data_IF_304224434195
#
_entry.id   IF_304224434195
#
_cell.length_a   1.000
_cell.length_b   1.000
_cell.length_c   1.000
_cell.angle_alpha   90.00
_cell.angle_beta   90.00
_cell.angle_gamma   90.00
#
_symmetry.space_group_name_H-M   'P 1'
#
loop_
_entity.id
_entity.type
_entity.pdbx_description
1 polymer ?
#
# COMPACT_ATOMS: atom_id res chain seq x y z
N UNK A 1 22.11 31.28 0.80
CA UNK A 1 21.94 30.06 0.08
C UNK A 1 21.31 28.93 1.18
N UNK A 2 21.97 28.63 2.25
CA UNK A 2 21.70 27.48 3.06
C UNK A 2 20.31 27.52 3.60
N UNK A 3 19.88 28.96 4.02
CA UNK A 3 18.43 28.97 4.67
C UNK A 3 17.13 28.95 3.35
N UNK A 4 17.43 29.31 1.91
CA UNK A 4 16.79 29.56 1.29
C UNK A 4 16.79 27.39 1.05
N UNK A 5 17.66 26.92 0.61
CA UNK A 5 17.43 25.26 0.63
C UNK A 5 16.85 24.49 1.80
N UNK A 6 16.82 25.08 3.47
CA UNK A 6 16.46 24.74 4.19
C UNK A 6 14.68 24.52 3.99
N UNK A 7 14.15 25.87 3.57
CA UNK A 7 13.24 26.56 3.52
C UNK A 7 12.43 25.17 2.62
N UNK A 8 12.93 25.05 1.50
CA UNK A 8 12.67 24.35 0.24
C UNK A 8 12.59 23.06 0.07
N UNK A 9 13.23 22.39 1.41
CA UNK A 9 13.50 21.03 1.61
C UNK A 9 11.84 20.83 2.95
N UNK A 10 11.79 21.85 3.79
CA UNK A 10 10.83 21.93 4.57
C UNK A 10 9.02 22.55 3.96
N UNK A 11 9.36 22.68 3.11
CA UNK A 11 7.86 23.11 1.95
C UNK A 11 7.56 21.75 0.96
N UNK A 12 8.47 21.27 0.48
CA UNK A 12 8.18 19.87 0.01
C UNK A 12 8.07 18.56 0.86
N UNK A 13 8.30 18.60 1.88
CA UNK A 13 8.06 18.35 3.19
C UNK A 13 6.39 18.04 3.81
N UNK A 14 6.42 19.11 4.02
CA UNK A 14 5.01 19.77 4.60
C UNK A 14 3.70 19.44 3.29
N UNK A 15 4.27 19.75 1.87
CA UNK A 15 3.66 19.26 1.06
C UNK A 15 3.22 17.61 0.92
N UNK A 16 4.49 16.70 1.16
CA UNK A 16 4.15 15.32 0.85
C UNK A 16 3.53 14.99 2.37
N UNK A 17 3.68 15.53 3.85
CA UNK A 17 2.44 15.06 4.51
C UNK A 17 0.89 15.47 4.01
N UNK A 18 1.03 16.44 4.20
CA UNK A 18 -0.72 16.84 3.64
C UNK A 18 -1.06 16.12 2.56
N UNK A 19 -0.13 16.21 1.39
CA UNK A 19 -0.76 14.84 0.55
C UNK A 19 -1.02 13.27 0.56
N UNK A 20 -0.46 12.80 2.09
CA UNK A 20 -0.60 11.86 2.67
C UNK A 20 -1.67 11.46 3.30
N UNK A 21 -1.59 12.83 4.09
CA UNK A 21 -3.03 12.82 4.95
C UNK A 21 -4.28 13.15 4.33
N UNK A 22 -4.96 14.14 2.84
CA UNK A 22 -5.29 14.01 2.11
C UNK A 22 -6.15 12.45 1.11
N UNK A 23 -4.82 11.51 1.09
CA UNK A 23 -5.41 10.08 0.08
C UNK A 23 -5.34 9.13 1.62
N UNK A 24 -4.77 9.11 2.79
CA UNK A 24 -5.16 8.59 3.74
C UNK A 24 -6.46 8.82 4.55
N UNK A 25 -7.15 9.82 4.17
CA UNK A 25 -8.21 10.27 4.14
C UNK A 25 -9.78 9.83 3.02
N UNK A 26 -9.00 9.58 2.15
CA UNK A 26 -10.02 9.04 1.08
C UNK A 26 -9.67 7.85 1.14
N UNK A 27 -8.75 7.19 1.55
CA UNK A 27 -9.17 5.42 2.09
C UNK A 27 -9.52 4.88 3.20
N UNK A 28 -9.42 5.43 4.31
CA UNK A 28 -10.08 5.97 5.45
C UNK A 28 -11.58 5.93 5.33
N UNK A 29 -12.17 6.50 4.22
CA UNK A 29 -13.65 7.15 4.12
C UNK A 29 -13.74 6.07 3.08
N UNK A 30 -13.41 5.25 2.42
CA UNK A 30 -13.64 4.30 1.67
C UNK A 30 -13.88 3.12 2.57
N UNK A 31 -12.96 2.86 3.48
CA UNK A 31 -12.71 1.75 4.46
C UNK A 31 -13.90 2.26 5.24
N UNK A 32 -14.84 2.78 5.71
CA UNK A 32 -15.89 2.94 6.33
C UNK A 32 -16.81 3.17 5.71
N UNK A 33 -17.35 2.37 4.38
CA UNK A 33 -17.89 2.03 3.84
C UNK A 33 -18.54 0.50 4.17
N UNK A 34 -17.60 -0.03 4.53
CA UNK A 34 -17.98 -1.42 5.06
C UNK A 34 -18.16 -1.70 6.22
N UNK A 35 -18.39 -0.38 7.11
CA UNK A 35 -19.24 -0.38 8.42
C UNK A 35 -20.37 0.05 8.64
N UNK A 36 -21.69 -1.10 8.81
CA UNK A 36 -21.26 -2.36 9.42
C UNK A 36 -21.17 -3.38 8.81
N UNK A 37 -20.46 -4.34 8.74
CA UNK A 37 -19.73 -5.39 7.78
C UNK A 37 -21.40 -5.99 7.43
N UNK A 38 -21.34 -5.56 6.19
CA UNK A 38 -22.47 -6.24 4.75
C UNK A 38 -21.80 -6.33 3.61
N UNK A 39 -22.04 -7.43 3.35
CA UNK A 39 -21.64 -7.80 1.51
C UNK A 39 -22.60 -7.09 0.07
N UNK A 40 -23.58 -6.16 0.76
CA UNK A 40 -23.84 -5.61 -0.04
C UNK A 40 -23.82 -4.48 -0.14
N UNK A 41 -22.15 -3.84 -0.08
CA UNK A 41 -21.83 -2.44 -0.26
C UNK A 41 -20.90 -2.24 -1.60
N UNK A 42 -20.41 -1.35 -2.12
CA UNK A 42 -19.15 -0.69 -2.52
C UNK A 42 -18.95 -1.73 -3.60
N UNK A 43 -17.59 -2.02 -3.00
CA UNK A 43 -16.58 -3.22 -4.24
C UNK A 43 -17.24 -4.40 -3.84
N UNK A 44 -18.12 -5.19 -2.51
CA UNK A 44 -18.70 -6.33 -3.07
C UNK A 44 -19.99 -6.38 -3.69
N UNK A 45 -20.20 -5.32 -3.96
CA UNK A 45 -21.42 -5.59 -5.16
C UNK A 45 -20.99 -6.26 -6.78
N UNK A 46 -19.80 -5.60 -7.00
CA UNK A 46 -19.21 -6.43 -7.88
C UNK A 46 -18.50 -7.64 -7.95
N UNK A 47 -18.97 -8.12 -6.70
CA UNK A 47 -18.04 -9.85 -6.26
C UNK A 47 -19.08 -10.49 -5.11
N UNK A 48 -20.72 -10.59 -6.03
CA UNK A 48 -21.29 -11.41 -5.35
C UNK A 48 -21.23 -12.91 -5.81
N UNK A 49 -20.63 -13.38 -7.06
CA UNK A 49 -20.41 -14.58 -6.76
C UNK A 49 -19.33 -15.34 -6.15
N UNK A 50 -18.28 -14.60 -5.68
CA UNK A 50 -17.36 -14.69 -4.37
C UNK A 50 -18.31 -15.10 -3.34
N UNK A 51 -18.53 -14.12 -2.45
CA UNK A 51 -19.80 -14.11 -1.48
C UNK A 51 -20.49 -14.93 -1.73
N UNK A 52 -21.41 -15.39 -2.48
CA UNK A 52 -22.16 -16.30 -2.59
C UNK A 52 -21.71 -17.74 -2.35
N UNK A 53 -20.73 -18.25 -3.22
CA UNK A 53 -20.40 -19.48 -3.30
C UNK A 53 -18.96 -19.65 -2.32
N UNK A 54 -17.98 -18.60 -2.03
CA UNK A 54 -16.86 -18.33 -1.04
C UNK A 54 -17.02 -17.86 0.25
N UNK A 55 -17.76 -18.02 1.26
CA UNK A 55 -18.58 -17.06 2.51
C UNK A 55 -17.01 -16.82 3.06
N UNK A 56 -15.50 -17.90 2.75
CA UNK A 56 -14.30 -17.38 3.28
C UNK A 56 -13.64 -16.07 2.57
N UNK A 57 -14.42 -15.97 1.47
CA UNK A 57 -13.68 -14.43 0.67
C UNK A 57 -13.83 -13.35 1.64
N UNK A 58 -15.11 -12.91 2.51
CA UNK A 58 -15.83 -11.97 3.34
C UNK A 58 -14.74 -11.95 4.60
N UNK A 59 -14.14 -13.23 5.15
CA UNK A 59 -12.74 -12.57 6.07
C UNK A 59 -11.57 -12.41 5.95
N UNK A 60 -11.26 -12.65 4.14
CA UNK A 60 -9.72 -11.96 3.75
C UNK A 60 -10.52 -11.04 3.24
N UNK A 61 -11.55 -10.78 3.19
CA UNK A 61 -11.85 -9.15 2.37
C UNK A 61 -11.65 -8.12 3.79
N UNK A 62 -12.67 -8.31 4.68
CA UNK A 62 -12.39 -7.48 5.82
C UNK A 62 -10.88 -7.36 7.06
N UNK A 63 -10.38 -8.48 6.53
CA UNK A 63 -9.29 -8.61 7.50
C UNK A 63 -8.03 -7.65 6.33
N UNK A 64 -8.41 -7.77 5.02
CA UNK A 64 -7.33 -6.94 4.20
C UNK A 64 -7.42 -5.37 4.05
N UNK A 65 -8.78 -5.36 4.23
CA UNK A 65 -9.42 -3.39 4.36
C UNK A 65 -9.31 -2.85 5.50
N UNK A 66 -9.25 -3.68 6.71
CA UNK A 66 -9.00 -3.07 8.00
C UNK A 66 -7.72 -3.12 8.26
N UNK A 67 -7.05 -4.47 7.80
CA UNK A 67 -5.77 -4.38 8.50
C UNK A 67 -4.59 -3.43 7.24
N UNK A 68 -5.10 -2.87 5.97
CA UNK A 68 -4.62 -2.05 5.39
C UNK A 68 -4.34 -0.70 5.66
N UNK A 69 -5.35 -0.36 6.24
CA UNK A 69 -5.45 1.68 6.19
C UNK A 69 -4.68 1.27 7.98
N UNK A 70 -4.36 0.56 8.95
CA UNK A 70 -3.61 0.50 9.84
C UNK A 70 -2.12 0.45 9.19
N UNK A 71 -1.67 -0.44 8.55
CA UNK A 71 -0.15 -0.57 7.80
C UNK A 71 0.19 0.63 7.30
N UNK A 72 -0.70 1.37 6.11
CA UNK A 72 -0.79 2.39 5.56
C UNK A 72 0.06 3.61 6.41
N UNK A 73 -0.96 3.90 7.87
CA UNK A 73 -0.71 4.59 8.75
C UNK A 73 0.19 4.69 9.68
N UNK A 74 0.68 2.99 9.51
CA UNK A 74 2.02 2.64 10.89
C UNK A 74 2.81 2.94 9.75
N UNK A 75 3.19 2.34 8.32
CA UNK A 75 4.37 2.99 7.70
C UNK A 75 4.89 4.46 6.99
N UNK A 76 3.70 5.15 7.02
CA UNK A 76 4.06 6.49 7.26
C UNK A 76 4.27 7.36 8.59
N UNK A 77 3.96 6.64 9.37
CA UNK A 77 4.62 7.63 10.53
C UNK A 77 5.84 6.78 11.24
N UNK A 78 5.98 5.27 10.48
CA UNK A 78 7.76 5.01 10.84
C UNK A 78 8.48 5.66 10.01
N UNK A 79 8.18 6.39 8.92
CA UNK A 79 9.15 7.41 7.96
C UNK A 79 9.14 8.33 8.37
N UNK A 80 8.06 9.36 9.08
CA UNK A 80 8.49 10.53 9.41
C UNK A 80 8.90 10.95 10.59
N UNK A 81 9.32 9.77 11.15
CA UNK A 81 10.13 9.86 12.70
C UNK A 81 11.23 10.49 12.82
N UNK A 82 12.03 10.80 11.70
CA UNK A 82 13.25 11.21 12.21
C UNK A 82 13.42 12.56 12.38
N UNK A 83 12.30 13.16 11.88
CA UNK A 83 12.33 14.84 12.21
C UNK A 83 11.47 15.22 13.58
N UNK A 84 10.61 14.14 14.39
CA UNK A 84 9.98 14.16 15.93
C UNK A 84 10.97 13.57 16.81
N UNK A 85 11.97 13.31 16.75
CA UNK A 85 13.26 12.39 17.81
C UNK A 85 13.20 11.54 18.45
N UNK A 86 11.83 10.80 17.91
CA UNK A 86 10.89 10.10 18.80
C UNK A 86 11.16 8.15 18.61
N UNK A 87 12.14 8.03 19.20
CA UNK A 87 13.24 6.64 18.45
C UNK A 87 12.22 5.34 18.97
N UNK A 88 11.14 5.52 19.91
CA UNK A 88 10.37 4.69 19.69
C UNK A 88 9.11 4.55 19.56
N UNK A 89 8.44 5.47 18.49
CA UNK A 89 7.72 5.49 18.24
C UNK A 89 7.81 4.97 16.59
N UNK A 90 8.54 4.61 15.75
CA UNK A 90 8.92 3.56 14.75
C UNK A 90 9.96 2.30 15.73
N UNK A 91 10.37 2.03 16.30
CA UNK A 91 10.39 0.80 16.88
C UNK A 91 8.98 0.03 16.66
N UNK A 92 7.99 0.80 17.52
CA UNK A 92 6.49 0.29 17.73
C UNK A 92 5.98 0.32 16.39
N UNK A 93 5.77 1.47 15.78
CA UNK A 93 5.27 1.47 14.22
C UNK A 93 5.71 0.43 13.65
N UNK A 94 7.02 0.23 13.61
CA UNK A 94 7.74 -0.62 12.39
C UNK A 94 7.21 -2.19 13.03
N UNK A 95 7.46 -2.57 13.80
CA UNK A 95 7.04 -3.89 14.34
C UNK A 95 5.27 -3.65 13.84
N UNK A 96 4.73 -3.11 14.41
CA UNK A 96 2.94 -3.11 14.39
C UNK A 96 3.01 -3.00 12.50
N UNK A 97 3.25 -2.14 11.71
CA UNK A 97 3.87 -2.27 10.41
C UNK A 97 3.81 -3.68 9.66
N UNK A 98 5.31 -4.49 10.29
CA UNK A 98 5.71 -5.81 9.62
C UNK A 98 4.74 -6.44 9.89
N UNK A 99 4.18 -7.08 11.29
CA UNK A 99 3.03 -7.53 11.91
C UNK A 99 1.74 -8.26 11.20
N UNK A 100 1.26 -6.95 11.19
CA UNK A 100 -0.05 -6.96 10.25
C UNK A 100 0.19 -6.97 8.64
N UNK A 101 1.43 -6.72 8.08
CA UNK A 101 1.85 -7.37 6.57
C UNK A 101 1.83 -8.44 6.89
N UNK A 102 3.19 -9.15 7.67
CA UNK A 102 3.37 -10.28 7.16
C UNK A 102 2.01 -11.58 7.91
N UNK A 103 0.90 -11.18 8.53
CA UNK A 103 -0.07 -12.28 9.04
C UNK A 103 -1.36 -11.86 8.65
N UNK A 104 -1.39 -10.76 8.46
CA UNK A 104 -2.84 -10.71 7.91
C UNK A 104 -3.47 -9.65 6.51
N UNK A 105 -2.50 -8.38 6.36
CA UNK A 105 -2.49 -7.25 4.89
C UNK A 105 -1.87 -8.57 3.98
N UNK A 106 -1.24 -8.95 3.49
CA UNK A 106 -0.77 -9.37 2.68
C UNK A 106 -0.84 -11.18 2.09
N UNK A 107 -1.37 -11.87 3.27
CA UNK A 107 -1.65 -13.23 2.81
C UNK A 107 -3.16 -13.12 2.35
N UNK A 108 -3.96 -12.16 3.35
CA UNK A 108 -5.13 -11.70 2.69
C UNK A 108 -5.79 -11.07 1.43
N UNK A 109 -4.53 -9.89 1.02
CA UNK A 109 -4.30 -9.06 -0.27
C UNK A 109 -4.16 -10.32 -1.55
N UNK A 110 -3.35 -11.41 -0.92
CA UNK A 110 -2.80 -12.32 -1.94
C UNK A 110 -4.24 -13.58 -2.67
N UNK A 111 -4.69 -14.05 -1.62
CA UNK A 111 -5.73 -14.62 -1.87
C UNK A 111 -6.89 -13.95 -2.46
N UNK A 112 -7.27 -13.12 -1.93
CA UNK A 112 -8.14 -12.00 -2.64
C UNK A 112 -7.70 -12.02 -4.46
N UNK A 113 -6.80 -11.62 -4.90
CA UNK A 113 -5.41 -11.43 -5.86
C UNK A 113 -6.07 -12.64 -7.21
N UNK A 114 -5.80 -13.91 -6.28
CA UNK A 114 -6.71 -14.82 -7.22
C UNK A 114 -7.86 -14.92 -7.68
N UNK A 115 -8.67 -14.07 -6.85
CA UNK A 115 -10.33 -14.08 -7.64
C UNK A 115 -10.33 -12.53 -7.77
N UNK A 116 -9.16 -12.13 -8.16
CA UNK A 116 -9.05 -10.36 -8.96
C UNK A 116 -10.15 -10.11 -10.02
N UNK A 117 -10.95 -8.97 -10.40
CA UNK A 117 -11.68 -8.96 -11.51
C UNK A 117 -10.88 -8.83 -12.33
N UNK A 118 -10.74 -8.75 -13.64
CA UNK A 118 -10.14 -8.41 -15.13
C UNK A 118 -9.23 -9.20 -15.35
N UNK A 119 -10.19 -10.61 -15.25
CA UNK A 119 -9.32 -11.56 -16.04
C UNK A 119 -8.05 -12.19 -15.55
N UNK A 120 -6.91 -13.09 -16.42
CA UNK A 120 -6.14 -13.41 -15.48
C UNK A 120 -4.83 -12.53 -15.94
N UNK A 121 -4.70 -11.29 -16.25
CA UNK A 121 -3.83 -10.84 -16.36
C UNK A 121 -3.87 -9.72 -15.03
N UNK A 122 -4.76 -9.04 -14.51
CA UNK A 122 -4.72 -8.53 -13.12
C UNK A 122 -4.94 -9.62 -11.77
N UNK A 123 -5.08 -10.70 -12.02
CA UNK A 123 -4.49 -11.63 -11.21
C UNK A 123 -3.29 -12.06 -10.75
N UNK A 124 -2.59 -12.32 -11.77
CA UNK A 124 -1.07 -12.12 -12.04
C UNK A 124 -0.60 -10.76 -11.45
N UNK A 125 -0.87 -9.90 -11.89
CA UNK A 125 -0.44 -8.51 -11.32
C UNK A 125 -0.41 -8.73 -9.66
N UNK A 126 -1.53 -9.11 -9.39
CA UNK A 126 -2.18 -8.51 -7.62
C UNK A 126 -1.33 -9.89 -6.42
N UNK A 127 -1.16 -10.94 -7.24
CA UNK A 127 -0.31 -11.79 -6.76
C UNK A 127 0.43 -11.55 -6.73
N UNK A 128 1.21 -11.04 -7.69
CA UNK A 128 2.56 -11.10 -7.77
C UNK A 128 3.21 -9.58 -6.83
N UNK A 129 2.29 -8.88 -6.70
CA UNK A 129 2.20 -7.54 -5.99
C UNK A 129 2.64 -7.88 -4.39
N UNK A 130 1.24 -9.12 -3.89
CA UNK A 130 1.05 -9.61 -2.72
C UNK A 130 2.35 -10.59 -2.21
N UNK A 131 2.59 -11.24 -3.12
CA UNK A 131 3.99 -12.22 -2.44
C UNK A 131 5.12 -11.08 -2.49
N UNK A 132 5.44 -9.68 -3.34
CA UNK A 132 6.32 -9.43 -3.48
C UNK A 132 6.21 -8.34 -2.21
N UNK A 133 5.22 -7.90 -1.90
CA UNK A 133 4.65 -6.95 -0.75
C UNK A 133 5.12 -7.72 0.74
N UNK A 134 5.05 -9.02 0.96
CA UNK A 134 5.13 -10.13 1.96
C UNK A 134 6.09 -10.09 1.96
N UNK A 135 7.35 -10.72 1.13
CA UNK A 135 8.71 -11.33 0.93
C UNK A 135 9.51 -9.98 1.42
N UNK A 136 9.31 -8.84 0.55
CA UNK A 136 10.12 -7.64 0.72
C UNK A 136 10.09 -7.40 2.42
N UNK A 137 8.72 -7.18 3.11
CA UNK A 137 8.60 -7.04 4.50
C UNK A 137 9.47 -7.99 5.40
N UNK A 138 9.40 -9.78 4.73
CA UNK A 138 9.71 -10.44 5.81
C UNK A 138 11.53 -10.28 5.43
N UNK A 139 12.21 -10.39 4.16
CA UNK A 139 13.64 -9.90 4.25
C UNK A 139 14.23 -8.17 5.08
N UNK A 140 12.90 -7.20 4.72
CA UNK A 140 13.36 -6.53 6.22
C UNK A 140 13.18 -7.04 7.35
N UNK A 141 12.24 -7.68 7.97
CA UNK A 141 12.43 -8.11 9.01
C UNK A 141 13.46 -9.04 9.98
N UNK A 142 13.69 -9.90 8.60
CA UNK A 142 15.28 -11.01 8.69
C UNK A 142 16.29 -10.02 9.24
N UNK A 143 16.53 -8.78 8.55
CA UNK A 143 17.65 -8.06 8.38
C UNK A 143 17.82 -7.09 9.68
N UNK A 144 16.80 -6.50 10.42
CA UNK A 144 16.37 -6.53 11.32
C UNK A 144 16.80 -7.17 12.61
N UNK A 145 16.31 -8.02 12.70
CA UNK A 145 17.10 -9.32 13.06
C UNK A 145 18.62 -9.78 13.74
N UNK A 146 19.33 -9.53 12.17
CA UNK A 146 20.48 -9.87 12.04
C UNK A 146 21.53 -8.49 12.27
N UNK A 147 20.72 -7.41 12.96
CA UNK A 147 21.24 -6.22 13.01
C UNK A 147 21.76 -5.26 11.70
N UNK A 148 21.60 -5.97 10.83
CA UNK A 148 21.87 -5.16 9.19
C UNK A 148 21.05 -4.30 8.66
N UNK A 149 21.04 -2.81 9.29
CA UNK A 149 19.92 -2.15 9.42
C UNK A 149 20.25 -1.41 7.94
N UNK A 150 21.30 -1.35 7.50
CA UNK A 150 21.14 -0.63 6.27
C UNK A 150 20.58 -1.09 5.33
N UNK A 151 20.70 -2.63 4.71
CA UNK A 151 19.99 -3.65 3.83
C UNK A 151 18.56 -3.51 4.52
N UNK A 152 18.20 -3.82 5.88
CA UNK A 152 16.84 -3.51 6.00
C UNK A 152 16.16 -2.35 5.87
N UNK A 153 16.60 -1.32 5.84
CA UNK A 153 16.25 0.39 5.29
C UNK A 153 15.65 0.14 3.75
N UNK A 154 16.77 -0.24 3.55
CA UNK A 154 16.15 -0.36 1.70
C UNK A 154 15.14 -1.21 1.48
N UNK A 155 14.71 -3.00 2.28
CA UNK A 155 13.93 -3.46 1.90
C UNK A 155 12.93 -2.76 2.47
N UNK A 156 12.81 -2.12 3.83
CA UNK A 156 11.78 -1.38 4.05
C UNK A 156 10.90 -0.16 3.26
N UNK A 157 11.87 0.29 2.61
CA UNK A 157 11.28 1.08 1.32
C UNK A 157 10.65 0.57 -0.18
N UNK A 158 11.39 -0.72 -0.19
CA UNK A 158 10.58 -1.80 -1.09
C UNK A 158 9.18 -2.33 -1.07
N UNK A 159 9.07 -2.76 0.77
CA UNK A 159 8.05 -3.27 1.04
C UNK A 159 6.64 -1.50 1.28
N UNK A 160 7.11 -0.37 1.46
CA UNK A 160 6.92 0.45 1.73
C UNK A 160 5.87 1.32 0.21
N UNK A 161 6.82 1.01 -0.71
CA UNK A 161 6.48 0.84 -2.02
C UNK A 161 5.18 -0.08 -2.78
N UNK A 162 5.10 -1.49 -2.46
CA UNK A 162 4.31 -2.24 -2.25
C UNK A 162 3.08 -1.51 -1.16
N UNK A 163 3.05 -1.16 -0.25
CA UNK A 163 2.36 -0.78 0.57
C UNK A 163 1.47 0.92 -0.35
N UNK A 164 2.27 1.73 -0.95
CA UNK A 164 1.64 2.81 -1.53
C UNK A 164 0.97 2.33 -2.66
N UNK A 165 0.52 1.35 -2.87
CA UNK A 165 0.45 0.47 -4.24
C UNK A 165 -1.44 1.33 -4.53
N UNK A 166 -1.97 0.79 -3.25
CA UNK A 166 -3.73 1.21 -2.85
C UNK A 166 -3.65 2.77 -3.58
N UNK A 167 -2.85 3.37 -2.97
CA UNK A 167 -3.04 4.87 -3.37
C UNK A 167 -2.77 5.48 -4.85
N UNK A 168 -1.82 4.71 -5.42
CA UNK A 168 -1.57 4.60 -6.14
C UNK A 168 -2.32 4.28 -7.87
N UNK A 169 -2.73 3.04 -7.12
CA UNK A 169 -4.02 2.45 -8.25
C UNK A 169 -5.08 3.42 -8.37
N UNK A 170 -5.98 3.90 -7.35
CA UNK A 170 -7.21 5.06 -7.06
C UNK A 170 -6.59 6.01 -7.74
N UNK A 171 -5.76 6.69 -7.70
CA UNK A 171 -5.11 7.86 -8.37
C UNK A 171 -5.77 7.22 -9.96
N UNK A 172 -4.68 6.56 -10.19
CA UNK A 172 -5.09 6.08 -11.91
C UNK A 172 -6.10 5.95 -12.30
N UNK A 173 -7.06 5.24 -11.65
CA UNK A 173 -8.20 4.55 -11.65
C UNK A 173 -9.00 6.01 -12.00
N UNK A 174 -8.89 7.06 -11.16
CA UNK A 174 -9.37 8.63 -11.22
C UNK A 174 -9.00 9.54 -12.39
N UNK A 175 -7.44 9.44 -12.99
CA UNK A 175 -7.09 10.18 -13.88
C UNK A 175 -7.37 9.07 -15.11
N UNK A 176 -7.71 8.07 -15.53
CA UNK A 176 -8.02 7.36 -16.81
C UNK A 176 -9.59 7.46 -16.97
N UNK A 177 -10.08 7.06 -16.03
CA UNK A 177 -11.35 7.57 -16.40
C UNK A 177 -11.98 9.02 -16.72
N UNK A 178 -11.44 9.94 -15.91
CA UNK A 178 -11.47 11.50 -16.19
C UNK A 178 -11.37 11.86 -17.57
N UNK A 179 -10.01 11.65 -18.08
CA UNK A 179 -9.54 11.53 -19.28
C UNK A 179 -10.06 10.98 -20.65
N UNK A 180 -10.42 9.54 -20.32
CA UNK A 180 -10.53 8.51 -21.51
C UNK A 180 -11.58 7.79 -21.44
N UNK A 181 -12.34 7.96 -20.50
CA UNK A 181 -13.61 7.19 -20.59
C UNK A 181 -13.95 5.78 -21.02
N UNK A 182 -12.64 5.12 -20.83
CA UNK A 182 -12.86 3.35 -21.10
C UNK A 182 -13.74 2.56 -20.44
N UNK A 183 -13.68 1.52 -20.73
CA UNK A 183 -14.83 0.49 -19.87
C UNK A 183 -13.65 0.27 -19.01
N UNK A 184 -14.47 -0.42 -17.75
CA UNK A 184 -13.95 -0.38 -16.50
C UNK A 184 -13.58 -1.21 -16.39
N UNK A 185 -13.61 -2.45 -17.27
CA UNK A 185 -12.62 -4.03 -16.95
C UNK A 185 -11.33 -3.11 -17.97
N UNK A 186 -11.20 -2.75 -18.36
CA UNK A 186 -10.08 -1.79 -19.35
C UNK A 186 -9.09 -1.65 -18.11
N UNK A 187 -9.61 -0.38 -17.67
CA UNK A 187 -8.99 0.46 -16.24
C UNK A 187 -8.69 -0.53 -15.90
N UNK A 188 -9.52 -1.74 -14.71
CA UNK A 188 -8.85 -2.43 -13.72
C UNK A 188 -7.90 -3.36 -14.22
N UNK A 189 -7.55 -3.46 -15.24
CA UNK A 189 -6.19 -4.72 -16.13
C UNK A 189 -5.18 -3.15 -16.05
N UNK A 190 -5.66 -2.20 -16.72
CA UNK A 190 -4.58 -1.44 -16.56
C UNK A 190 -3.56 -0.91 -15.49
N UNK A 191 -4.60 -0.61 -14.32
CA UNK A 191 -4.48 0.13 -13.06
C UNK A 191 -3.80 -1.07 -12.16
N UNK A 192 -3.93 -2.07 -12.55
CA UNK A 192 -3.27 -3.65 -11.48
C UNK A 192 -2.35 -3.52 -11.81
N UNK A 193 -1.53 -2.98 -12.66
CA UNK A 193 -0.23 -2.64 -12.86
C UNK A 193 0.76 -1.66 -12.60
N UNK A 194 0.18 -0.17 -12.94
CA UNK A 194 0.22 0.57 -12.80
C UNK A 194 0.31 1.47 -11.27
N UNK A 195 -0.55 0.37 -10.89
CA UNK A 195 -1.03 0.38 -9.61
C UNK A 195 0.35 0.60 -8.83
N UNK A 196 1.30 -0.12 -8.67
CA UNK A 196 3.03 -0.89 -8.10
C UNK A 196 4.00 -0.73 -8.68
N UNK A 197 4.26 -0.79 -10.39
CA UNK A 197 5.66 -0.94 -10.98
C UNK A 197 5.85 0.44 -10.41
N UNK A 198 5.01 1.82 -10.93
CA UNK A 198 5.84 2.88 -10.92
C UNK A 198 6.42 3.54 -9.54
N UNK A 199 5.67 2.49 -8.24
CA UNK A 199 6.26 2.47 -7.14
C UNK A 199 7.92 1.93 -7.24
N UNK A 200 7.58 0.71 -7.04
CA UNK A 200 8.72 -0.18 -7.26
C UNK A 200 9.98 0.51 -8.08
N UNK A 201 9.85 0.86 -9.48
CA UNK A 201 10.58 1.26 -10.10
C UNK A 201 11.31 2.86 -9.78
N UNK A 202 10.89 3.42 -8.84
CA UNK A 202 11.15 4.93 -7.92
C UNK A 202 11.83 3.98 -7.17
N UNK A 203 11.78 3.16 -6.18
CA UNK A 203 12.58 3.61 -5.26
C UNK A 203 13.95 2.61 -5.55
N UNK A 204 13.82 1.80 -6.57
CA UNK A 204 15.00 0.97 -6.76
C UNK A 204 15.97 2.04 -7.71
N UNK A 205 15.58 2.86 -8.36
CA UNK A 205 15.88 4.12 -8.75
C UNK A 205 16.69 4.88 -7.75
N UNK A 206 16.10 5.25 -6.57
CA UNK A 206 16.54 5.91 -5.33
C UNK A 206 17.26 5.30 -4.90
N UNK A 207 17.68 4.03 -4.59
CA UNK A 207 18.24 3.16 -3.83
C UNK A 207 19.36 2.82 -4.47
N UNK A 208 19.62 2.81 -5.79
CA UNK A 208 20.33 2.80 -6.64
C UNK A 208 21.83 4.20 -7.05
N UNK A 209 20.75 5.16 -7.17
CA UNK A 209 21.20 6.55 -6.70
C UNK A 209 21.83 6.96 -5.16
N UNK A 210 21.57 5.97 -4.74
CA UNK A 210 22.13 6.11 -2.51
C UNK A 210 21.47 7.36 -2.08
N UNK A 211 20.45 7.66 -2.63
CA UNK A 211 19.39 9.27 -2.36
C UNK A 211 18.54 8.62 -1.11
N UNK A 212 18.66 7.32 -0.28
CA UNK A 212 17.55 6.59 0.40
C UNK A 212 18.59 5.55 1.13
#
# INVERSE_FOLDING_TARGET
MLSAKRNTAIFFKVLLILGFVYFFWLMFSITLEYIPINPNVSFLMIKQTEVEQRPEYLYFFYTHVYTSILVLLSGFLAIIRKDFGLKNLHRNMGKVYIFLILLLAAPSGIYMGFFANGGLFSKISFVILGFSWWFSTFKAYQLARQKKFKEHKQWMWRSFAFTLSAITLRMWKVIIVYLFQPNPMDVYQIIAWLGWIPNILLIEYLITKKQI
#
